data_IF_292339471161
#
_entry.id   IF_292339471161
#
_cell.length_a   1.000
_cell.length_b   1.000
_cell.length_c   1.000
_cell.angle_alpha   90.00
_cell.angle_beta   90.00
_cell.angle_gamma   90.00
#
_symmetry.space_group_name_H-M   'P 1'
#
loop_
_entity.id
_entity.type
_entity.pdbx_description
1 polymer ?
#
# COMPACT_ATOMS: atom_id res chain seq x y z
N UNK A 1 -2.66 -5.02 -16.14
CA UNK A 1 -1.73 -6.06 -15.61
C UNK A 1 -0.99 -5.79 -14.94
N UNK A 2 0.24 -6.85 -14.07
CA UNK A 2 0.96 -6.25 -12.77
C UNK A 2 1.88 -5.54 -13.15
N UNK A 3 2.31 -4.85 -12.59
CA UNK A 3 3.57 -3.91 -12.74
C UNK A 3 4.79 -4.41 -12.86
N UNK A 4 5.59 -4.39 -13.46
CA UNK A 4 6.95 -5.45 -13.58
C UNK A 4 7.47 -5.23 -11.95
N UNK A 5 8.16 -4.44 -11.56
CA UNK A 5 8.67 -4.28 -10.50
C UNK A 5 8.10 -5.74 -9.31
N UNK A 6 6.78 -5.58 -9.20
CA UNK A 6 6.00 -6.32 -8.65
C UNK A 6 6.55 -7.86 -8.95
N UNK A 7 6.21 -8.18 -10.16
CA UNK A 7 6.34 -9.37 -10.83
C UNK A 7 8.19 -10.26 -10.44
N UNK A 8 9.02 -9.13 -10.63
CA UNK A 8 10.11 -9.36 -10.64
C UNK A 8 11.16 -9.03 -9.22
N UNK A 9 10.91 -8.30 -8.53
CA UNK A 9 11.44 -7.93 -7.44
C UNK A 9 10.56 -8.28 -5.76
N UNK A 10 11.14 -8.87 -4.69
CA UNK A 10 10.73 -8.69 -3.96
C UNK A 10 10.29 -7.22 -3.03
N UNK A 11 9.12 -7.17 -2.22
CA UNK A 11 8.81 -5.91 -1.11
C UNK A 11 8.97 -6.19 -0.12
N UNK A 12 9.47 -4.84 0.72
CA UNK A 12 9.17 -4.23 1.90
C UNK A 12 7.92 -3.60 2.59
N UNK A 13 7.25 -4.01 3.90
CA UNK A 13 5.99 -3.44 3.72
C UNK A 13 5.96 -2.48 4.65
N UNK A 14 5.66 -1.51 5.07
CA UNK A 14 5.45 -0.84 6.19
C UNK A 14 4.40 -0.21 6.17
N UNK A 15 4.07 -0.58 7.66
CA UNK A 15 2.59 -0.01 8.52
C UNK A 15 2.68 1.64 8.19
N UNK A 16 1.31 2.01 7.69
CA UNK A 16 0.67 3.16 8.47
C UNK A 16 -0.55 3.28 8.57
N UNK A 17 -0.12 4.40 9.51
CA UNK A 17 -1.81 5.32 10.13
C UNK A 17 -2.51 5.07 9.17
N UNK A 18 -2.49 6.30 8.02
CA UNK A 18 -2.98 6.55 6.79
C UNK A 18 -2.81 6.43 6.00
N UNK A 19 -3.39 5.55 4.74
CA UNK A 19 -2.89 5.19 3.36
C UNK A 19 -3.00 5.94 2.56
N UNK A 20 -4.06 7.19 2.53
CA UNK A 20 -4.15 7.84 1.28
C UNK A 20 -3.16 9.39 1.90
N UNK A 21 -3.22 9.64 2.64
CA UNK A 21 -2.07 10.85 3.13
C UNK A 21 -0.73 10.02 3.20
N UNK A 22 -0.38 8.91 3.01
CA UNK A 22 0.78 7.87 2.72
C UNK A 22 0.98 7.75 1.34
N UNK A 23 -0.11 8.19 0.48
CA UNK A 23 0.10 7.80 -1.12
C UNK A 23 0.27 9.60 -1.47
N UNK A 24 0.24 10.49 -0.79
CA UNK A 24 0.14 11.46 -1.43
C UNK A 24 1.57 12.04 -2.08
N UNK A 25 1.59 12.22 -3.40
CA UNK A 25 2.81 12.40 -4.49
C UNK A 25 3.49 11.73 -4.63
N UNK A 26 3.76 9.75 -4.18
CA UNK A 26 4.14 8.66 -4.63
C UNK A 26 4.00 8.11 -5.86
N UNK A 27 4.81 7.72 -6.72
CA UNK A 27 4.82 7.05 -7.50
C UNK A 27 3.74 5.23 -7.45
N UNK A 28 2.56 4.99 -7.59
CA UNK A 28 2.12 4.12 -7.14
C UNK A 28 1.67 2.98 -8.35
N UNK A 29 2.32 1.91 -7.91
CA UNK A 29 2.76 0.91 -9.23
C UNK A 29 1.05 -0.32 -8.56
N UNK A 30 0.49 0.30 -7.74
CA UNK A 30 -0.61 -0.70 -7.63
C UNK A 30 -1.43 -0.11 -6.66
N UNK A 31 -2.53 0.26 -6.98
CA UNK A 31 -3.46 0.91 -6.57
C UNK A 31 -4.15 0.70 -5.18
N UNK A 32 -4.66 1.35 -3.88
CA UNK A 32 -4.92 0.80 -3.26
C UNK A 32 -6.25 0.13 -2.95
N UNK A 33 -6.28 -1.28 -2.31
CA UNK A 33 -7.36 -2.26 -2.56
C UNK A 33 -7.40 -2.82 -0.97
N UNK A 34 -8.15 -3.52 -0.70
CA UNK A 34 -8.61 -4.48 -0.18
C UNK A 34 -8.28 -5.86 0.31
N UNK A 35 -6.72 -6.30 0.98
CA UNK A 35 -6.09 -7.70 0.37
C UNK A 35 -7.05 -8.61 1.91
N UNK A 36 -7.33 -8.41 2.68
CA UNK A 36 -8.67 -9.09 3.45
C UNK A 36 -9.17 -8.31 4.27
N UNK A 37 -9.86 -8.53 5.14
CA UNK A 37 -11.46 -7.60 5.75
C UNK A 37 -10.01 -6.65 6.82
N UNK A 38 -10.49 -5.36 6.84
CA UNK A 38 -10.00 -4.86 8.07
C UNK A 38 -8.27 -4.23 7.59
N UNK A 39 -8.27 -4.70 6.44
CA UNK A 39 -6.81 -4.17 5.83
C UNK A 39 -7.14 -3.37 4.47
N UNK A 40 -6.24 -2.52 4.34
CA UNK A 40 -5.93 -1.76 2.94
C UNK A 40 -4.51 -1.71 2.91
N UNK A 41 -4.02 -1.67 1.41
CA UNK A 41 -2.50 -1.86 1.09
C UNK A 41 -2.65 -0.97 -0.42
N UNK A 42 -1.34 -0.54 -0.87
CA UNK A 42 -1.14 0.12 -1.69
C UNK A 42 0.50 -0.83 -2.76
N UNK A 43 0.79 -0.10 -3.49
CA UNK A 43 2.05 -0.35 -3.52
C UNK A 43 2.84 0.71 -4.55
N UNK A 44 3.64 1.10 -4.01
CA UNK A 44 4.73 2.60 -4.51
C UNK A 44 6.22 1.81 -5.44
N UNK A 45 6.74 2.94 -6.24
CA UNK A 45 8.13 2.61 -6.60
C UNK A 45 8.76 3.68 -5.95
N UNK A 46 10.09 2.96 -4.97
CA UNK A 46 10.67 3.72 -4.21
C UNK A 46 12.42 3.39 -4.63
N UNK A 47 13.19 4.70 -5.78
CA UNK A 47 14.39 4.15 -6.23
C UNK A 47 14.66 2.74 -7.13
N UNK A 48 13.27 2.36 -7.60
CA UNK A 48 13.57 1.15 -8.56
C UNK A 48 13.04 -0.06 -7.79
N UNK A 49 12.18 -0.37 -6.48
CA UNK A 49 12.22 -1.22 -5.52
C UNK A 49 10.76 -0.62 -5.43
N UNK A 50 9.45 -2.21 -5.85
CA UNK A 50 8.81 -1.77 -5.06
C UNK A 50 8.29 -1.81 -3.59
N UNK A 51 7.41 -1.15 -2.91
CA UNK A 51 7.40 -0.77 -1.22
C UNK A 51 5.92 -0.82 -1.19
N UNK A 52 5.23 -1.71 -0.12
CA UNK A 52 4.28 -2.09 0.12
C UNK A 52 3.64 -1.04 1.18
N UNK A 53 2.59 -0.11 1.47
CA UNK A 53 2.39 0.65 2.17
C UNK A 53 1.00 0.08 2.70
N UNK A 54 0.37 -0.57 3.95
CA UNK A 54 -0.14 -1.61 4.69
C UNK A 54 -1.01 -0.91 5.59
N UNK A 55 -2.39 -0.55 5.60
CA UNK A 55 -2.97 -0.19 7.24
C UNK A 55 -4.13 -0.88 7.47
N UNK A 56 -3.84 -0.97 9.01
CA UNK A 56 -5.19 -1.78 9.58
C UNK A 56 -6.33 -1.03 10.23
N UNK A 57 -7.02 -1.47 10.06
CA UNK A 57 -8.65 -1.31 10.73
C UNK A 57 -8.32 -1.72 11.99
N UNK A 58 -8.71 -0.65 13.32
CA UNK A 58 -8.55 -0.93 13.89
C UNK A 58 -9.83 -1.20 14.61
N UNK A 59 -10.23 -2.18 15.57
CA UNK A 59 -11.47 -2.74 16.10
C UNK A 59 -12.38 -1.44 16.04
N UNK A 60 -13.52 -1.24 15.71
CA UNK A 60 -14.16 -0.68 15.97
C UNK A 60 -14.54 0.72 15.09
N UNK A 61 -13.40 0.80 14.70
CA UNK A 61 -13.06 2.24 13.86
C UNK A 61 -13.28 2.19 12.41
N UNK A 62 -13.76 2.89 11.93
CA UNK A 62 -13.59 3.11 10.09
C UNK A 62 -12.19 3.30 9.83
N UNK A 63 -11.63 3.61 8.49
CA UNK A 63 -10.35 3.68 7.78
C UNK A 63 -10.84 5.22 7.61
N UNK A 64 -9.86 5.87 8.15
CA UNK A 64 -9.41 7.26 7.87
C UNK A 64 -9.80 7.55 6.40
N UNK A 65 -10.31 8.71 5.86
CA UNK A 65 -11.27 9.03 5.38
C UNK A 65 -10.49 10.01 4.00
#
# INVERSE_FOLDING_TARGET
PLHPLIKTLPHVAFEVEDLDAALEGEEIIHPPGSPSAGVRAAMIAVDGAPVELICFRRPGEPFAE
#
